data_IF_929133696643
#
_entry.id   IF_929133696643
#
_cell.length_a   1.000
_cell.length_b   1.000
_cell.length_c   1.000
_cell.angle_alpha   90.00
_cell.angle_beta   90.00
_cell.angle_gamma   90.00
#
_symmetry.space_group_name_H-M   'P 1'
#
loop_
_entity.id
_entity.type
_entity.pdbx_description
1 polymer ?
#
# COMPACT_ATOMS: atom_id res chain seq x y z
N UNK A 1 14.26 1.76 44.80
CA UNK A 1 13.11 0.37 44.42
C UNK A 1 13.12 0.58 42.58
N UNK A 2 13.87 -0.80 42.12
CA UNK A 2 14.38 -1.24 40.81
C UNK A 2 12.91 -2.49 40.74
N UNK A 3 12.50 -2.17 39.81
CA UNK A 3 11.09 -3.29 39.32
C UNK A 3 12.18 -3.58 38.14
N UNK A 4 12.63 -5.49 38.47
CA UNK A 4 12.82 -6.35 38.03
C UNK A 4 12.06 -6.97 36.50
N UNK A 5 12.37 -6.86 35.42
CA UNK A 5 11.40 -7.28 34.18
C UNK A 5 10.87 -8.91 34.49
N UNK A 6 9.97 -9.02 34.40
CA UNK A 6 9.20 -10.58 34.17
C UNK A 6 9.43 -10.81 33.52
N UNK A 7 9.42 -12.37 33.35
CA UNK A 7 10.72 -13.18 32.71
C UNK A 7 9.34 -13.69 32.06
N UNK A 8 8.94 -13.88 30.55
CA UNK A 8 7.90 -14.69 30.35
C UNK A 8 8.09 -16.14 29.91
N UNK A 9 6.70 -16.69 30.45
CA UNK A 9 6.72 -17.84 30.74
C UNK A 9 6.07 -18.30 29.33
N UNK A 10 6.99 -19.93 29.25
CA UNK A 10 6.48 -20.49 28.05
C UNK A 10 5.13 -21.06 28.38
N UNK A 11 4.39 -21.77 27.36
CA UNK A 11 3.76 -22.75 27.44
C UNK A 11 2.26 -21.74 26.15
N UNK A 12 1.80 -22.51 25.10
CA UNK A 12 1.52 -23.55 24.81
C UNK A 12 1.08 -23.84 23.19
N UNK A 13 1.82 -24.65 22.41
CA UNK A 13 1.47 -24.84 20.85
C UNK A 13 0.09 -25.39 20.54
N UNK A 14 -0.08 -24.20 19.91
CA UNK A 14 -1.38 -24.33 18.74
C UNK A 14 -2.10 -23.20 18.86
N UNK A 15 -1.90 -22.72 17.15
CA UNK A 15 -3.00 -21.92 16.46
C UNK A 15 -3.22 -20.70 16.72
N UNK A 16 -2.38 -19.26 16.21
CA UNK A 16 -2.40 -18.34 15.70
C UNK A 16 -1.13 -17.80 15.42
N UNK A 17 -0.56 -17.59 14.14
CA UNK A 17 0.71 -17.50 13.60
C UNK A 17 0.57 -16.21 13.19
N UNK A 18 -0.32 -14.78 13.31
CA UNK A 18 -0.24 -13.61 13.76
C UNK A 18 -0.28 -13.34 14.70
N UNK A 19 0.43 -13.15 15.60
CA UNK A 19 0.62 -12.12 16.59
C UNK A 19 0.02 -10.73 16.30
N UNK A 20 -0.82 -10.41 16.38
CA UNK A 20 -1.38 -9.25 16.62
C UNK A 20 -0.27 -8.21 17.29
N UNK A 21 0.90 -8.03 17.09
CA UNK A 21 1.65 -6.61 17.58
C UNK A 21 1.05 -5.35 17.90
N UNK A 22 0.34 -5.47 19.19
CA UNK A 22 -0.13 -4.39 19.69
C UNK A 22 1.51 -3.45 19.91
N UNK A 23 2.55 -3.74 19.55
CA UNK A 23 4.09 -3.00 19.71
C UNK A 23 4.58 -2.99 18.48
N UNK A 24 3.61 -3.05 17.04
CA UNK A 24 3.91 -2.03 15.91
C UNK A 24 3.90 -1.23 15.98
N UNK A 25 4.32 -0.29 15.23
CA UNK A 25 4.04 1.16 14.94
C UNK A 25 3.65 1.35 13.77
N UNK A 26 2.78 2.65 13.56
CA UNK A 26 1.45 2.70 12.65
C UNK A 26 1.47 2.18 11.90
N UNK A 27 0.43 0.91 10.65
CA UNK A 27 0.34 0.41 9.70
C UNK A 27 0.38 1.40 8.85
N UNK A 28 0.58 0.92 7.43
CA UNK A 28 0.29 1.36 5.86
C UNK A 28 -0.58 0.16 5.73
N UNK A 29 -1.80 0.23 5.25
CA UNK A 29 -2.94 -0.95 4.61
C UNK A 29 -2.80 -1.03 3.23
N UNK A 30 -2.67 -2.10 2.63
CA UNK A 30 -3.30 -1.90 1.10
C UNK A 30 -4.35 -2.63 0.71
N UNK A 31 -5.16 -1.69 0.12
CA UNK A 31 -6.37 -2.75 -0.30
C UNK A 31 -6.55 -3.13 -1.81
N UNK A 32 -7.07 -4.42 -2.33
CA UNK A 32 -7.36 -4.72 -3.89
C UNK A 32 -8.77 -5.23 -3.57
N UNK A 33 -9.21 -5.87 -4.55
CA UNK A 33 -10.48 -6.33 -4.77
C UNK A 33 -10.17 -7.96 -3.93
N UNK A 34 -9.66 -8.79 -4.37
CA UNK A 34 -9.34 -10.18 -3.34
C UNK A 34 -8.18 -10.29 -2.87
N UNK A 35 -7.56 -9.48 -2.55
CA UNK A 35 -5.65 -9.89 -2.12
C UNK A 35 -4.78 -11.04 -3.00
N UNK A 36 -5.01 -11.13 -3.92
CA UNK A 36 -4.05 -12.02 -4.49
C UNK A 36 -3.12 -11.25 -5.47
N UNK A 37 -3.22 -10.15 -5.55
CA UNK A 37 -2.39 -9.31 -7.18
C UNK A 37 -1.85 -8.40 -6.83
N UNK A 38 -2.59 -7.17 -6.84
CA UNK A 38 -2.46 -5.70 -6.72
C UNK A 38 -1.70 -5.57 -5.12
N UNK A 39 -2.73 -5.50 -4.04
CA UNK A 39 -2.10 -4.96 -2.59
C UNK A 39 -1.30 -5.82 -2.68
N UNK A 40 -1.07 -7.66 -2.36
CA UNK A 40 0.02 -7.53 -2.19
C UNK A 40 1.35 -7.12 -2.77
N UNK A 41 1.34 -7.49 -4.23
CA UNK A 41 2.58 -6.82 -4.66
C UNK A 41 2.69 -5.24 -4.42
N UNK A 42 1.94 -4.63 -3.95
CA UNK A 42 2.22 -3.60 -3.49
C UNK A 42 2.89 -3.39 -1.77
N UNK A 43 2.20 -3.98 -1.28
CA UNK A 43 2.51 -4.40 0.28
C UNK A 43 4.49 -5.15 0.42
N UNK A 44 4.58 -5.98 -0.39
CA UNK A 44 6.07 -6.43 -0.65
C UNK A 44 7.08 -5.62 -1.14
N UNK A 45 6.79 -4.53 -1.69
CA UNK A 45 7.40 -3.42 -2.58
C UNK A 45 7.39 -2.58 -0.91
N UNK A 46 6.42 -2.08 -1.04
CA UNK A 46 6.84 -1.35 0.36
C UNK A 46 7.22 -1.82 1.55
N UNK A 47 6.83 -2.75 2.19
CA UNK A 47 7.69 -2.88 3.17
C UNK A 47 8.80 -2.96 2.78
N UNK A 48 9.40 -3.73 1.93
CA UNK A 48 11.09 -3.77 1.38
C UNK A 48 11.49 -2.10 1.70
N UNK A 49 10.70 -1.13 1.17
CA UNK A 49 11.11 -0.16 0.71
C UNK A 49 11.54 0.93 1.91
N UNK A 50 10.12 0.74 2.77
CA UNK A 50 10.17 1.27 4.11
C UNK A 50 11.26 0.49 5.30
N UNK A 51 11.74 -0.69 5.37
CA UNK A 51 12.85 -1.17 5.94
C UNK A 51 14.29 -0.74 5.57
N UNK A 52 14.30 -0.47 4.47
CA UNK A 52 15.79 0.80 3.98
C UNK A 52 15.67 1.88 4.61
N UNK A 53 14.57 2.64 5.42
CA UNK A 53 14.44 4.01 5.73
C UNK A 53 14.60 3.95 7.57
N UNK A 54 15.33 3.90 8.34
CA UNK A 54 15.75 4.09 9.82
C UNK A 54 14.12 5.23 10.72
N UNK A 55 14.02 5.94 10.04
CA UNK A 55 12.89 6.68 10.33
C UNK A 55 11.24 6.20 10.22
N UNK A 56 11.09 4.70 9.86
CA UNK A 56 10.22 4.04 9.74
C UNK A 56 10.53 2.68 10.70
N UNK A 57 11.39 2.51 10.82
CA UNK A 57 12.09 1.53 12.32
C UNK A 57 10.39 1.16 12.98
N UNK A 58 10.03 0.23 12.87
CA UNK A 58 8.63 -0.40 14.13
C UNK A 58 7.46 0.32 13.30
N UNK A 59 7.61 0.53 11.89
CA UNK A 59 6.64 0.72 11.01
C UNK A 59 6.17 -1.14 10.27
N UNK A 60 4.92 -1.13 10.02
CA UNK A 60 4.27 -2.12 9.04
C UNK A 60 3.78 -2.17 8.01
N UNK A 61 3.52 -3.23 7.41
CA UNK A 61 2.89 -2.93 5.82
C UNK A 61 1.99 -4.18 5.82
N UNK A 62 0.73 -4.04 5.75
CA UNK A 62 -0.17 -5.08 5.42
C UNK A 62 -1.24 -4.75 4.15
N UNK A 63 -1.82 -6.20 3.77
CA UNK A 63 -2.53 -5.76 2.35
C UNK A 63 -4.03 -6.86 2.76
N UNK A 64 -4.95 -6.36 2.53
CA UNK A 64 -6.11 -7.38 2.53
C UNK A 64 -7.19 -7.05 0.88
N UNK A 65 -8.42 -7.06 1.27
CA UNK A 65 -9.01 -7.66 -0.20
C UNK A 65 -10.74 -7.15 0.47
N UNK A 66 -11.30 -5.72 0.11
CA UNK A 66 -12.44 -5.71 0.09
C UNK A 66 -13.47 -7.07 0.13
N UNK A 67 -13.26 -7.49 -1.25
CA UNK A 67 -13.89 -8.56 -1.44
C UNK A 67 -13.46 -10.23 -1.23
N UNK A 68 -11.83 -10.35 -0.38
CA UNK A 68 -11.37 -11.57 -0.53
C UNK A 68 -12.12 -12.65 0.17
N UNK A 69 -11.67 -13.98 -0.34
CA UNK A 69 -12.01 -15.35 0.31
C UNK A 69 -10.41 -15.66 1.21
N UNK A 70 -10.50 -15.59 2.31
CA UNK A 70 -9.50 -15.85 2.73
C UNK A 70 -8.33 -17.57 2.63
N UNK A 71 -7.14 -17.32 2.74
CA UNK A 71 -6.14 -18.02 2.30
C UNK A 71 -5.76 -18.78 1.09
N UNK A 72 -6.12 -18.02 0.19
CA UNK A 72 -5.86 -18.07 -1.41
C UNK A 72 -4.28 -17.39 -1.70
N UNK A 73 -3.11 -17.97 -1.45
CA UNK A 73 -1.91 -17.50 -2.31
C UNK A 73 -2.27 -16.49 -3.04
N UNK A 74 -0.67 -15.95 -3.53
CA UNK A 74 -0.90 -15.10 -4.53
C UNK A 74 -0.82 -15.53 -5.78
N UNK A 75 -1.14 -14.58 -7.08
CA UNK A 75 -1.50 -14.77 -8.59
C UNK A 75 -0.10 -15.27 -9.00
N UNK A 76 0.00 -15.94 -10.16
CA UNK A 76 1.05 -16.43 -10.75
C UNK A 76 1.71 -15.28 -11.11
N UNK A 77 1.29 -13.89 -11.07
CA UNK A 77 2.33 -13.01 -12.32
C UNK A 77 2.68 -12.32 -11.60
N UNK A 78 2.30 -12.43 -9.76
CA UNK A 78 2.60 -11.68 -8.90
C UNK A 78 4.10 -12.42 -8.64
N UNK A 79 3.43 -13.62 -8.16
CA UNK A 79 5.00 -14.63 -7.61
C UNK A 79 6.28 -14.53 -9.02
N UNK A 80 5.95 -14.29 -9.90
CA UNK A 80 6.97 -14.39 -11.34
C UNK A 80 7.55 -12.92 -10.95
N UNK A 81 7.09 -12.11 -10.72
CA UNK A 81 7.09 -10.76 -10.77
C UNK A 81 8.41 -10.83 -9.43
N UNK A 82 8.30 -11.11 -8.30
CA UNK A 82 8.52 -10.84 -6.68
C UNK A 82 9.83 -11.96 -7.22
N UNK A 83 9.95 -12.89 -7.62
CA UNK A 83 10.85 -13.88 -7.73
C UNK A 83 11.31 -14.64 -6.59
N UNK A 84 12.59 -15.08 -6.75
CA UNK A 84 13.57 -15.53 -5.79
C UNK A 84 13.41 -15.06 -4.16
N UNK A 85 13.68 -13.48 -4.84
CA UNK A 85 14.16 -12.64 -3.44
C UNK A 85 12.82 -12.17 -2.79
N UNK A 86 11.32 -12.70 -3.30
CA UNK A 86 10.35 -12.90 -2.52
C UNK A 86 9.74 -13.89 -2.48
N UNK A 87 10.79 -15.10 -1.86
CA UNK A 87 9.94 -16.62 -2.15
C UNK A 87 9.21 -16.81 -0.42
N UNK A 88 9.86 -16.32 0.38
CA UNK A 88 9.64 -16.20 2.15
C UNK A 88 8.19 -15.57 1.83
N UNK A 89 8.02 -14.30 1.33
CA UNK A 89 6.25 -13.76 1.30
C UNK A 89 5.49 -14.39 0.66
N UNK A 90 5.95 -14.50 -0.55
CA UNK A 90 5.09 -15.27 -1.62
C UNK A 90 4.76 -16.82 -0.63
N UNK A 91 5.47 -17.54 0.08
CA UNK A 91 5.05 -18.66 1.06
C UNK A 91 4.08 -18.31 1.99
N UNK A 92 4.57 -17.50 2.60
CA UNK A 92 4.10 -16.71 3.70
C UNK A 92 2.28 -16.25 3.54
N UNK A 93 1.97 -15.60 2.27
CA UNK A 93 1.34 -14.58 2.04
C UNK A 93 -0.43 -15.35 1.97
N UNK A 94 -0.98 -14.99 2.98
CA UNK A 94 -2.47 -15.57 2.47
C UNK A 94 -3.26 -14.38 2.47
N UNK A 95 -4.30 -14.32 1.45
CA UNK A 95 -5.26 -13.52 1.12
C UNK A 95 -6.64 -13.31 2.35
N UNK A 96 -6.67 -12.35 2.55
CA UNK A 96 -7.56 -11.77 3.94
C UNK A 96 -8.54 -10.82 3.84
N UNK A 97 -9.25 -10.97 4.07
CA UNK A 97 -10.80 -10.21 3.98
C UNK A 97 -10.40 -8.63 4.58
N UNK A 98 -10.89 -7.33 4.16
CA UNK A 98 -10.67 -6.35 5.06
C UNK A 98 -11.81 -5.79 5.90
N UNK A 99 -11.01 -5.94 7.39
CA UNK A 99 -11.94 -5.33 8.35
C UNK A 99 -11.60 -4.45 8.68
N UNK A 100 -12.56 -3.83 9.97
CA UNK A 100 -12.76 -2.28 10.59
C UNK A 100 -11.64 -2.45 11.37
N UNK A 101 -10.97 -3.62 11.74
CA UNK A 101 -9.92 -3.70 13.01
C UNK A 101 -8.36 -3.07 12.00
N UNK A 102 -8.57 -3.63 10.91
CA UNK A 102 -7.12 -2.99 9.65
C UNK A 102 -7.39 -1.71 9.19
N UNK A 103 -8.71 -1.43 8.79
CA UNK A 103 -8.73 0.62 8.22
C UNK A 103 -8.53 1.32 10.26
N UNK A 104 -8.78 0.82 11.34
CA UNK A 104 -8.92 1.40 12.25
C UNK A 104 -7.32 2.13 12.70
N UNK A 105 -6.85 0.87 12.80
CA UNK A 105 -4.61 0.55 12.82
C UNK A 105 -4.27 1.27 11.80
N UNK A 106 -4.66 1.64 10.80
CA UNK A 106 -3.90 2.03 10.06
C UNK A 106 -3.59 3.65 10.03
N UNK A 107 -2.04 4.08 9.75
CA UNK A 107 -2.16 5.98 9.61
C UNK A 107 -2.06 5.83 8.06
N UNK A 108 -1.92 5.12 7.24
CA UNK A 108 -2.25 5.10 6.12
C UNK A 108 -3.13 4.05 5.21
N UNK A 109 -4.31 4.09 4.25
CA UNK A 109 -4.52 3.17 3.59
C UNK A 109 -4.29 3.58 2.13
N UNK A 110 -3.79 2.69 1.40
CA UNK A 110 -3.62 2.77 -0.33
C UNK A 110 -4.59 1.63 -0.93
N UNK A 111 -4.92 1.84 -1.88
CA UNK A 111 -5.96 1.00 -2.33
C UNK A 111 -5.99 0.95 -3.84
N UNK A 112 -6.21 0.15 -4.88
CA UNK A 112 -5.99 -0.39 -5.93
C UNK A 112 -7.26 0.63 -6.87
N UNK A 113 -8.34 0.68 -6.70
CA UNK A 113 -9.30 1.54 -7.10
C UNK A 113 -10.08 2.67 -6.57
N UNK A 114 -11.19 3.17 -6.84
CA UNK A 114 -12.13 3.79 -6.20
C UNK A 114 -13.39 3.03 -5.79
N UNK A 115 -13.42 1.44 -5.86
CA UNK A 115 -14.34 0.35 -5.53
C UNK A 115 -14.43 0.43 -4.12
N UNK A 116 -12.66 0.05 -4.27
CA UNK A 116 -12.18 -0.09 -2.80
C UNK A 116 -12.37 0.88 -1.78
N UNK A 117 -11.86 1.74 -2.62
CA UNK A 117 -11.48 3.36 -1.74
C UNK A 117 -13.06 3.45 -0.79
N UNK A 118 -14.27 3.16 -1.43
CA UNK A 118 -15.66 3.38 -1.43
C UNK A 118 -15.66 1.56 -0.84
N UNK A 119 -15.24 1.03 -0.39
CA UNK A 119 -15.56 -0.17 0.88
C UNK A 119 -14.55 0.27 1.85
N UNK A 120 -13.72 1.04 1.71
CA UNK A 120 -12.41 1.43 3.22
C UNK A 120 -13.97 2.55 3.60
N UNK A 121 -14.47 3.38 2.81
CA UNK A 121 -15.53 4.44 3.19
C UNK A 121 -16.86 3.72 3.72
N UNK A 122 -17.30 2.78 3.45
CA UNK A 122 -18.46 1.83 4.23
C UNK A 122 -17.82 1.30 5.20
N UNK A 123 -16.81 1.39 5.65
CA UNK A 123 -16.21 0.53 7.41
C UNK A 123 -16.21 1.52 7.80
N UNK A 124 -15.37 2.95 7.44
CA UNK A 124 -15.16 3.57 8.50
C UNK A 124 -15.11 4.82 7.49
N UNK A 125 -16.01 5.91 7.44
CA UNK A 125 -15.91 7.15 6.76
C UNK A 125 -15.08 8.06 7.25
N UNK A 126 -14.44 8.00 8.67
CA UNK A 126 -13.67 9.31 9.08
C UNK A 126 -12.21 8.73 8.79
N UNK A 127 -12.10 7.60 8.06
CA UNK A 127 -10.41 7.08 7.55
C UNK A 127 -10.63 7.68 6.25
N UNK A 128 -11.30 8.66 5.77
CA UNK A 128 -11.20 9.24 4.23
C UNK A 128 -9.88 10.12 4.01
N UNK A 129 -9.76 11.34 5.25
CA UNK A 129 -8.21 11.73 5.26
C UNK A 129 -7.03 10.85 4.58
N UNK A 130 -6.78 10.26 5.48
CA UNK A 130 -6.07 8.66 5.65
C UNK A 130 -5.81 7.75 3.98
N UNK A 131 -6.81 7.95 3.43
CA UNK A 131 -7.70 6.83 2.43
C UNK A 131 -7.12 7.38 1.03
N UNK A 132 -6.09 6.80 -0.14
CA UNK A 132 -5.85 7.10 -0.96
C UNK A 132 -6.09 5.98 -2.05
N UNK A 133 -6.58 6.47 -3.68
CA UNK A 133 -5.51 5.03 -4.80
C UNK A 133 -4.59 5.57 -4.38
N UNK A 134 -3.84 4.36 -5.21
CA UNK A 134 -2.24 3.98 -5.03
C UNK A 134 -1.80 5.04 -6.54
N UNK A 135 -2.70 4.82 -7.39
CA UNK A 135 -1.65 6.35 -8.39
C UNK A 135 -2.69 7.58 -7.83
N UNK A 136 -3.81 8.09 -6.95
CA UNK A 136 -3.57 9.46 -6.44
C UNK A 136 -2.64 9.21 -5.39
N UNK A 137 -2.46 8.88 -4.78
CA UNK A 137 -1.27 9.26 -3.51
C UNK A 137 0.26 9.76 -4.44
N UNK A 138 0.32 8.96 -5.59
CA UNK A 138 1.40 8.99 -6.32
C UNK A 138 1.27 10.17 -7.12
N UNK A 139 0.34 10.54 -7.41
CA UNK A 139 -0.11 12.33 -7.71
C UNK A 139 0.00 12.80 -7.18
N UNK A 140 -0.39 13.14 -6.07
CA UNK A 140 -0.51 14.29 -4.72
C UNK A 140 1.17 14.28 -4.32
N UNK A 141 1.29 13.17 -4.43
CA UNK A 141 3.23 13.28 -3.59
C UNK A 141 4.01 13.52 -4.68
N UNK A 142 3.76 13.54 -5.62
CA UNK A 142 4.70 14.07 -6.82
C UNK A 142 4.51 15.84 -6.89
N UNK A 143 3.68 16.65 -6.47
CA UNK A 143 3.71 18.48 -6.43
C UNK A 143 4.86 18.27 -5.65
N UNK A 144 5.91 19.41 -6.27
CA UNK A 144 6.79 20.37 -5.63
C UNK A 144 6.57 20.99 -4.43
N UNK A 145 7.47 21.30 -3.31
CA UNK A 145 8.65 20.78 -2.46
C UNK A 145 7.24 20.15 -1.25
N UNK A 146 7.51 19.30 -0.53
CA UNK A 146 6.83 19.04 0.88
C UNK A 146 7.77 20.18 1.90
N UNK A 147 6.79 21.53 2.08
CA UNK A 147 7.67 22.37 2.91
C UNK A 147 7.63 21.68 4.61
N UNK A 148 6.52 20.72 4.34
CA UNK A 148 6.22 20.12 6.15
C UNK A 148 7.10 18.68 6.30
N UNK A 149 8.32 19.08 7.00
CA UNK A 149 9.30 18.46 7.09
C UNK A 149 8.75 17.81 8.37
N UNK A 150 8.70 16.28 8.35
CA UNK A 150 7.65 15.57 9.65
C UNK A 150 9.07 15.99 10.89
N UNK A 151 8.08 16.31 12.00
CA UNK A 151 9.54 16.46 13.10
C UNK A 151 10.34 15.30 13.47
N UNK A 152 10.93 15.33 14.88
CA UNK A 152 11.26 14.30 15.33
C UNK A 152 10.47 13.58 16.05
N UNK A 153 9.19 14.30 16.62
CA UNK A 153 8.33 13.13 17.21
C UNK A 153 6.91 13.28 16.62
N UNK A 154 6.97 13.34 14.55
CA UNK A 154 6.25 13.28 14.76
C UNK A 154 5.87 12.00 13.77
N UNK A 155 4.81 10.95 13.86
CA UNK A 155 4.84 10.17 12.87
C UNK A 155 4.63 10.03 11.17
N UNK A 156 5.57 9.11 10.85
CA UNK A 156 6.02 9.89 9.30
C UNK A 156 4.97 9.26 8.48
N UNK A 157 4.31 8.20 8.52
CA UNK A 157 3.20 7.86 8.09
C UNK A 157 2.07 8.76 8.01
N UNK A 158 1.70 9.20 9.14
CA UNK A 158 0.54 10.22 9.37
C UNK A 158 0.88 11.67 9.17
N UNK A 159 1.94 12.00 8.91
CA UNK A 159 2.57 13.53 8.73
C UNK A 159 2.62 13.42 7.08
N UNK A 160 2.68 12.29 5.90
CA UNK A 160 2.60 11.63 4.71
C UNK A 160 1.42 11.94 4.18
N UNK A 161 -0.02 11.19 4.97
CA UNK A 161 -1.10 11.19 5.24
C UNK A 161 -1.83 12.75 4.64
N UNK A 162 -1.43 13.61 6.03
CA UNK A 162 -2.11 14.49 5.89
C UNK A 162 -1.23 15.64 4.55
N UNK A 163 -0.19 15.65 4.72
CA UNK A 163 0.64 16.23 3.83
C UNK A 163 -0.88 16.35 2.35
N UNK A 164 -0.66 14.86 1.87
CA UNK A 164 -1.22 14.53 1.14
C UNK A 164 -2.74 14.50 0.87
N UNK A 165 -3.16 14.31 1.82
CA UNK A 165 -4.29 15.16 2.29
C UNK A 165 -4.85 16.66 1.97
N UNK A 166 -4.09 17.33 2.56
CA UNK A 166 -4.00 18.80 1.92
C UNK A 166 -3.80 19.69 0.44
N UNK A 167 -3.37 18.34 -0.21
CA UNK A 167 -3.29 18.87 -1.50
C UNK A 167 -4.45 17.95 -2.35
N UNK A 168 -5.38 17.65 -1.92
CA UNK A 168 -6.72 17.19 -2.82
C UNK A 168 -7.75 18.29 -2.84
N UNK A 169 -8.17 18.15 -4.45
CA UNK A 169 -8.59 19.73 -4.69
C UNK A 169 -7.84 20.60 -4.92
N UNK A 170 -6.78 21.03 -5.19
CA UNK A 170 -5.45 21.89 -5.23
C UNK A 170 -4.93 21.32 -6.65
N UNK A 171 -4.73 19.88 -6.57
CA UNK A 171 -4.31 19.89 -8.06
C UNK A 171 -5.37 19.46 -9.07
N UNK A 172 -5.35 19.99 -9.85
CA UNK A 172 -5.88 19.50 -11.23
C UNK A 172 -5.44 18.19 -11.52
N UNK A 173 -6.51 17.27 -11.70
CA UNK A 173 -5.61 15.56 -12.39
C UNK A 173 -5.94 15.79 -13.68
N UNK A 174 -4.58 16.73 -14.25
CA UNK A 174 -4.27 16.44 -15.42
C UNK A 174 -3.38 15.17 -15.93
N UNK A 175 -4.01 14.23 -15.75
CA UNK A 175 -3.15 12.96 -16.25
C UNK A 175 -1.38 13.39 -16.93
N UNK A 176 -0.92 12.80 -16.46
CA UNK A 176 0.50 12.81 -16.68
C UNK A 176 0.82 12.88 -18.36
N UNK A 177 1.90 14.01 -18.50
CA UNK A 177 1.90 14.49 -20.25
C UNK A 177 2.44 12.78 -20.29
N UNK A 178 2.41 12.19 -21.20
CA UNK A 178 2.00 10.66 -22.39
C UNK A 178 3.62 10.80 -22.36
N UNK A 179 4.55 10.01 -22.38
CA UNK A 179 5.80 9.85 -22.50
C UNK A 179 5.68 9.99 -24.23
N UNK A 180 6.75 10.36 -24.65
CA UNK A 180 6.73 11.29 -25.96
C UNK A 180 7.61 9.61 -26.67
N UNK A 181 7.39 9.47 -27.32
CA UNK A 181 8.13 8.51 -28.50
C UNK A 181 7.25 7.34 -29.40
N UNK A 182 7.51 6.38 -29.96
CA UNK A 182 7.00 5.18 -30.78
C UNK A 182 6.08 4.27 -29.84
N UNK A 183 6.36 4.45 -28.49
CA UNK A 183 5.52 3.53 -27.77
C UNK A 183 4.26 3.95 -27.37
N UNK A 184 4.63 5.41 -27.42
CA UNK A 184 3.03 5.83 -27.14
C UNK A 184 1.57 5.83 -28.15
N UNK A 185 2.10 5.70 -29.55
CA UNK A 185 1.28 5.34 -30.59
C UNK A 185 0.85 4.07 -30.64
N UNK A 186 1.13 2.94 -29.82
CA UNK A 186 1.16 1.69 -29.60
C UNK A 186 -0.01 1.96 -28.25
N UNK A 187 -0.03 2.48 -27.53
CA UNK A 187 -0.48 2.58 -25.83
C UNK A 187 -1.56 2.96 -26.22
N UNK A 188 -3.09 1.59 -26.14
CA UNK A 188 -4.08 2.11 -26.42
C UNK A 188 -4.70 3.14 -24.81
N UNK A 189 -5.72 3.89 -25.16
CA UNK A 189 -6.63 4.46 -24.27
C UNK A 189 -6.65 3.80 -22.48
N UNK A 190 -6.43 4.26 -21.76
CA UNK A 190 -6.61 3.14 -20.76
C UNK A 190 -7.74 3.84 -20.36
N UNK A 191 -9.12 2.32 -20.09
CA UNK A 191 -9.85 2.20 -19.96
C UNK A 191 -10.43 1.93 -18.43
N UNK A 192 -11.25 2.66 -17.68
CA UNK A 192 -11.38 3.25 -16.64
C UNK A 192 -10.89 4.50 -15.92
N UNK A 193 -11.04 4.45 -14.36
CA UNK A 193 -10.44 5.57 -14.46
C UNK A 193 -8.89 6.16 -14.38
N UNK A 194 -8.40 7.16 -14.02
CA UNK A 194 -7.34 7.21 -14.50
C UNK A 194 -6.56 7.48 -12.70
N UNK A 195 -7.08 7.29 -11.86
CA UNK A 195 -6.91 7.17 -10.59
C UNK A 195 -7.00 5.58 -10.16
N UNK A 196 -7.32 4.89 -11.02
CA UNK A 196 -7.50 3.20 -10.75
C UNK A 196 -6.43 3.13 -11.31
N UNK A 197 -5.93 1.17 -10.52
CA UNK A 197 -4.73 0.33 -11.13
C UNK A 197 -5.90 -0.35 -11.95
N UNK A 198 -5.84 -1.01 -12.64
CA UNK A 198 -7.09 -2.24 -13.51
C UNK A 198 -6.97 -3.19 -12.55
N UNK A 199 -7.74 -4.03 -13.08
CA UNK A 199 -7.88 -5.50 -11.80
C UNK A 199 -7.50 -6.31 -13.58
N UNK A 200 -5.91 -6.97 -13.37
CA UNK A 200 -5.52 -7.64 -14.63
C UNK A 200 -6.16 -9.05 -14.51
N UNK A 201 -6.62 -9.80 -13.74
CA UNK A 201 -7.58 -11.24 -14.03
C UNK A 201 -8.95 -10.98 -14.96
N UNK A 202 -9.22 -10.16 -15.63
CA UNK A 202 -9.81 -10.11 -16.72
C UNK A 202 -9.91 -9.60 -17.63
N UNK A 203 -8.01 -9.49 -17.82
CA UNK A 203 -7.26 -8.97 -18.94
C UNK A 203 -6.28 -10.11 -19.69
N UNK A 204 -5.77 -9.93 -20.79
CA UNK A 204 -4.59 -10.31 -21.91
C UNK A 204 -3.42 -10.31 -20.56
N UNK A 205 -2.71 -11.31 -20.81
CA UNK A 205 -1.53 -11.70 -20.11
C UNK A 205 -0.48 -9.84 -20.34
N UNK A 206 -0.32 -9.57 -21.33
CA UNK A 206 0.00 -8.15 -21.42
C UNK A 206 -0.56 -6.84 -20.50
N UNK A 207 -1.94 -7.02 -20.81
CA UNK A 207 -2.74 -6.06 -19.77
C UNK A 207 -2.66 -5.82 -18.50
N UNK A 208 -1.98 -7.41 -18.27
CA UNK A 208 -2.14 -7.75 -16.47
C UNK A 208 -0.90 -7.48 -15.83
N UNK A 209 0.41 -7.64 -17.16
CA UNK A 209 1.65 -6.92 -16.73
C UNK A 209 1.29 -5.83 -16.61
N UNK A 210 1.03 -4.81 -17.39
CA UNK A 210 0.90 -3.81 -17.17
C UNK A 210 0.07 -2.86 -15.77
N UNK A 211 -0.65 -3.87 -15.16
CA UNK A 211 -1.30 -3.31 -14.19
C UNK A 211 -0.30 -3.29 -13.04
N UNK A 212 0.85 -4.49 -13.39
CA UNK A 212 1.69 -4.83 -12.08
C UNK A 212 2.63 -3.30 -12.50
N UNK A 213 2.79 -3.37 -13.41
CA UNK A 213 4.33 -2.26 -13.89
C UNK A 213 3.24 -1.22 -12.95
N UNK A 214 2.08 -0.69 -13.18
CA UNK A 214 1.54 0.64 -12.39
C UNK A 214 1.44 0.13 -10.93
N UNK A 215 1.55 -0.76 -10.41
CA UNK A 215 2.14 -0.68 -8.68
C UNK A 215 3.31 -0.96 -8.65
N UNK A 216 4.08 -0.94 -9.43
CA UNK A 216 5.24 -0.79 -9.13
C UNK A 216 6.29 0.85 -9.30
N UNK A 217 5.35 1.72 -10.24
CA UNK A 217 5.37 3.23 -10.41
C UNK A 217 5.09 3.90 -9.70
N UNK A 218 3.09 3.29 -8.77
CA UNK A 218 2.69 3.96 -7.83
C UNK A 218 3.74 4.51 -6.62
N UNK A 219 3.88 2.58 -6.10
CA UNK A 219 4.98 2.26 -4.86
C UNK A 219 6.62 3.09 -4.89
N UNK A 220 7.13 3.03 -5.97
CA UNK A 220 8.01 3.58 -5.71
C UNK A 220 8.23 4.97 -5.96
N UNK A 221 6.90 5.81 -6.37
CA UNK A 221 6.84 7.68 -6.64
C UNK A 221 6.63 7.53 -4.99
N UNK A 222 5.83 6.74 -4.52
CA UNK A 222 5.48 6.82 -3.15
C UNK A 222 6.76 6.86 -2.12
N UNK A 223 7.63 5.76 -2.73
CA UNK A 223 8.72 5.99 -1.19
C UNK A 223 9.98 6.74 -1.73
N UNK A 224 9.87 7.35 -2.39
CA UNK A 224 10.53 8.61 -2.97
C UNK A 224 10.17 9.69 -2.66
N UNK A 225 8.72 9.71 -2.80
CA UNK A 225 8.39 10.79 -1.33
C UNK A 225 8.46 10.99 0.37
N UNK A 226 8.22 9.58 0.69
CA UNK A 226 8.15 9.26 2.17
C UNK A 226 9.66 9.33 2.64
N UNK A 227 10.96 9.30 1.25
CA UNK A 227 11.96 9.36 1.64
C UNK A 227 12.42 11.22 1.33
N UNK A 228 11.78 11.81 1.02
CA UNK A 228 11.86 12.88 1.32
C UNK A 228 11.26 13.86 1.87
N UNK A 229 10.23 12.90 3.05
CA UNK A 229 9.19 13.77 4.02
C UNK A 229 10.50 13.92 5.53
N UNK A 230 11.15 12.70 5.35
CA UNK A 230 12.27 12.27 6.49
C UNK A 230 13.70 12.72 6.35
N UNK A 231 14.28 13.62 5.23
CA UNK A 231 15.94 14.17 4.97
C UNK A 231 15.30 15.53 5.70
#
# INVERSE_FOLDING_TARGET
MHRVPARPTRIGRNDRGVVLDEERGPNLLVVCAANVCRSPLAEYLLARGLASLPEFEGHSVSSAGAGARDGAGLCERVDERIGADGAEFAAAHRSSRLTAADVGRSALVLTASKAERAAVATIDPSARSRTFTLREAMYLAAAEPIDSRAGADEEPLTVFAAEIHGRRGLMRSTPAPAPSGLRTLLRRKPTGDPLDVPDGHHLTLRQHRSALDDVSDAVDSILGALRRLTR
#
